data_IF_084088293684
#
_entry.id   IF_084088293684
#
_cell.length_a   1.000
_cell.length_b   1.000
_cell.length_c   1.000
_cell.angle_alpha   90.00
_cell.angle_beta   90.00
_cell.angle_gamma   90.00
#
_symmetry.space_group_name_H-M   'P 1'
#
loop_
_entity.id
_entity.type
_entity.pdbx_description
1 polymer ?
#
# COMPACT_ATOMS: atom_id res chain seq x y z
N UNK A 1 2.27 12.34 5.41
CA UNK A 1 3.07 10.90 6.37
C UNK A 1 3.57 9.79 5.03
N UNK A 2 4.74 8.91 5.00
CA UNK A 2 4.89 8.03 4.17
C UNK A 2 4.40 7.04 4.74
N UNK A 3 3.65 6.07 3.91
CA UNK A 3 3.06 4.64 4.31
C UNK A 3 3.17 3.47 3.76
N UNK A 4 3.86 2.53 3.90
CA UNK A 4 3.41 1.27 3.09
C UNK A 4 2.71 0.65 3.03
N UNK A 5 1.72 0.74 2.27
CA UNK A 5 1.06 -0.19 1.92
C UNK A 5 0.75 -1.55 1.20
N UNK A 6 0.09 -2.50 1.84
CA UNK A 6 0.19 -4.07 1.13
C UNK A 6 -1.26 -4.41 0.98
N UNK A 7 -1.07 -4.56 0.08
CA UNK A 7 -2.33 -5.09 -1.14
C UNK A 7 -2.28 -7.13 -1.03
N UNK A 8 -3.24 -7.63 -0.71
CA UNK A 8 -3.44 -8.68 -1.21
C UNK A 8 -4.45 -8.86 -1.81
N UNK A 9 -4.31 -9.79 -2.53
CA UNK A 9 -5.54 -9.78 -3.56
C UNK A 9 -6.11 -10.91 -4.25
N UNK A 10 -7.59 -11.40 -3.57
CA UNK A 10 -7.75 -12.79 -4.02
C UNK A 10 -8.17 -13.28 -5.49
N UNK A 11 -7.90 -14.68 -5.98
CA UNK A 11 -8.03 -14.77 -7.18
C UNK A 11 -9.20 -14.31 -7.96
N UNK A 12 -10.53 -14.44 -8.00
CA UNK A 12 -11.60 -15.06 -8.69
C UNK A 12 -11.78 -13.76 -9.17
N UNK A 13 -11.53 -12.13 -8.99
CA UNK A 13 -12.04 -10.78 -9.43
C UNK A 13 -10.78 -10.74 -10.34
N UNK A 14 -9.78 -10.76 -9.89
CA UNK A 14 -8.45 -10.64 -10.65
C UNK A 14 -8.51 -11.99 -11.97
N UNK A 15 -8.31 -12.71 -11.63
CA UNK A 15 -8.52 -14.43 -13.05
C UNK A 15 -9.28 -14.06 -14.07
N UNK A 16 -10.74 -13.00 -13.67
CA UNK A 16 -11.76 -12.52 -14.24
C UNK A 16 -11.21 -11.60 -15.24
N UNK A 17 -10.90 -10.44 -14.86
CA UNK A 17 -9.87 -9.52 -14.95
C UNK A 17 -9.20 -10.06 -16.03
N UNK A 18 -7.99 -10.95 -16.27
CA UNK A 18 -6.99 -11.58 -16.95
C UNK A 18 -7.62 -12.08 -17.69
N UNK A 19 -8.72 -13.18 -17.50
CA UNK A 19 -9.33 -13.56 -18.91
C UNK A 19 -10.05 -12.62 -19.76
N UNK A 20 -10.73 -11.41 -19.54
CA UNK A 20 -11.46 -11.19 -20.36
C UNK A 20 -10.47 -9.50 -20.84
N UNK A 21 -9.31 -10.25 -20.45
CA UNK A 21 -8.16 -8.32 -20.93
C UNK A 21 -8.34 -7.15 -20.57
N UNK A 22 -8.35 -6.85 -19.21
CA UNK A 22 -9.14 -5.78 -18.58
C UNK A 22 -8.47 -5.56 -17.43
N UNK A 23 -7.46 -6.42 -16.81
CA UNK A 23 -6.53 -6.22 -15.69
C UNK A 23 -5.51 -5.05 -15.97
N UNK A 24 -5.06 -4.86 -17.26
CA UNK A 24 -3.73 -3.94 -16.98
C UNK A 24 -4.67 -2.23 -16.96
N UNK A 25 -5.50 -2.36 -17.81
CA UNK A 25 -6.25 -0.93 -17.40
C UNK A 25 -7.03 -0.80 -16.59
N UNK A 26 -7.51 -1.87 -15.41
CA UNK A 26 -7.78 -1.29 -14.02
C UNK A 26 -6.80 -1.39 -13.13
N UNK A 27 -5.60 -2.22 -13.31
CA UNK A 27 -4.57 -1.57 -12.36
C UNK A 27 -3.86 0.17 -12.94
N UNK A 28 -4.06 0.13 -14.06
CA UNK A 28 -3.48 1.56 -14.36
C UNK A 28 -4.39 2.56 -13.94
N UNK A 29 -5.35 2.43 -13.82
CA UNK A 29 -6.45 3.39 -13.40
C UNK A 29 -5.88 3.64 -12.10
N UNK A 30 -6.19 2.58 -11.40
CA UNK A 30 -5.56 2.37 -9.79
C UNK A 30 -4.20 3.38 -9.48
N UNK A 31 -3.58 3.05 -9.99
CA UNK A 31 -1.96 3.73 -9.99
C UNK A 31 -1.87 5.05 -10.19
N UNK A 32 -3.04 5.12 -11.52
CA UNK A 32 -2.92 6.75 -11.69
C UNK A 32 -3.30 7.57 -11.05
N UNK A 33 -4.66 7.16 -10.01
CA UNK A 33 -5.15 7.67 -9.61
C UNK A 33 -4.50 8.09 -8.15
N UNK A 34 -4.05 6.65 -7.07
CA UNK A 34 -3.44 6.87 -6.07
C UNK A 34 -1.72 7.38 -6.50
N UNK A 35 -0.91 7.36 -7.23
CA UNK A 35 0.16 7.90 -7.74
C UNK A 35 1.81 7.68 -6.29
N UNK A 36 1.54 6.43 -6.54
CA UNK A 36 2.77 5.78 -5.51
C UNK A 36 3.97 6.23 -5.73
N UNK A 37 4.76 6.51 -4.61
CA UNK A 37 6.54 6.86 -4.72
C UNK A 37 6.83 5.79 -5.61
N UNK A 38 6.55 4.39 -4.85
CA UNK A 38 6.88 3.15 -5.40
C UNK A 38 5.90 2.21 -5.46
N UNK A 39 5.98 1.11 -6.24
CA UNK A 39 4.94 0.17 -5.85
C UNK A 39 5.61 -1.20 -6.71
N UNK A 40 5.64 -2.28 -6.28
CA UNK A 40 5.86 -3.67 -6.60
C UNK A 40 5.00 -4.98 -6.65
N UNK A 41 4.67 -5.31 -7.19
CA UNK A 41 3.85 -6.56 -7.50
C UNK A 41 4.53 -7.94 -7.69
N UNK A 42 3.60 -8.69 -6.43
CA UNK A 42 4.94 -9.87 -5.52
C UNK A 42 3.72 -10.75 -4.99
N UNK A 43 3.72 -12.17 -4.66
CA UNK A 43 3.12 -13.20 -4.16
C UNK A 43 2.99 -12.96 -2.65
N UNK A 44 1.87 -13.26 -1.78
CA UNK A 44 1.74 -13.10 -0.46
C UNK A 44 0.57 -14.47 -0.31
N UNK A 45 1.26 -15.47 0.38
CA UNK A 45 0.61 -16.52 0.99
C UNK A 45 -0.18 -17.14 -0.29
N UNK A 46 0.70 -17.10 -1.26
CA UNK A 46 0.20 -18.03 -2.57
C UNK A 46 -0.76 -17.12 -3.17
N UNK A 47 -1.03 -16.06 -2.95
CA UNK A 47 -2.48 -14.64 -3.54
C UNK A 47 -1.45 -13.79 -4.25
N UNK A 48 -1.77 -13.14 -5.30
CA UNK A 48 -0.88 -11.99 -6.12
C UNK A 48 -0.98 -10.58 -4.96
N UNK A 49 -0.26 -9.89 -4.86
CA UNK A 49 0.03 -8.96 -4.21
C UNK A 49 0.97 -7.66 -4.67
N UNK A 50 0.69 -6.75 -3.47
CA UNK A 50 1.16 -5.23 -4.73
C UNK A 50 1.72 -4.48 -2.96
N UNK A 51 3.18 -4.11 -2.99
CA UNK A 51 3.40 -3.48 -1.92
C UNK A 51 3.77 -2.08 -2.26
N UNK A 52 3.84 -0.92 -1.80
CA UNK A 52 3.23 0.07 -2.40
C UNK A 52 3.89 1.01 -1.35
N UNK A 53 4.37 2.04 -1.61
CA UNK A 53 5.31 3.45 -0.76
C UNK A 53 4.03 4.13 -1.42
N UNK A 54 3.19 4.79 -0.58
CA UNK A 54 2.52 6.14 -0.55
C UNK A 54 1.93 7.28 0.42
N UNK A 55 2.09 8.32 0.10
CA UNK A 55 2.24 9.75 0.72
C UNK A 55 0.89 9.78 0.92
N UNK A 56 0.53 9.77 2.41
CA UNK A 56 -1.03 10.02 2.81
C UNK A 56 -0.43 11.75 3.62
N UNK A 57 -1.62 12.56 3.02
CA UNK A 57 -1.48 14.29 3.88
C UNK A 57 -2.34 14.03 5.01
N UNK A 58 -3.31 13.21 5.25
CA UNK A 58 -3.72 13.40 6.35
C UNK A 58 -5.08 11.99 6.31
N UNK A 59 -5.40 11.99 7.27
CA UNK A 59 -6.02 10.46 7.81
C UNK A 59 -7.71 10.25 6.72
N UNK A 60 -8.27 11.70 6.34
CA UNK A 60 -9.46 11.50 6.12
C UNK A 60 -8.69 11.05 4.41
N UNK A 61 -7.40 11.23 3.85
CA UNK A 61 -7.09 10.40 2.21
C UNK A 61 -7.09 8.78 2.04
N UNK A 62 -6.56 7.82 3.51
CA UNK A 62 -6.79 6.65 3.83
C UNK A 62 -7.89 5.82 2.74
N UNK A 63 -8.90 6.42 3.09
CA UNK A 63 -10.02 5.63 1.86
C UNK A 63 -9.89 5.58 0.95
N UNK A 64 -9.47 7.19 0.20
CA UNK A 64 -8.72 7.06 -1.34
C UNK A 64 -7.52 6.08 -1.79
N UNK A 65 -6.69 5.91 -0.91
CA UNK A 65 -5.82 4.97 -1.10
C UNK A 65 -6.09 3.46 -1.67
N UNK A 66 -6.97 3.28 -0.44
CA UNK A 66 -7.75 1.42 -0.54
C UNK A 66 -8.34 1.42 -0.82
N UNK A 67 -10.04 2.09 -1.01
CA UNK A 67 -10.82 2.08 -1.93
C UNK A 67 -10.88 1.58 -3.44
N UNK A 68 -9.69 2.33 -4.21
CA UNK A 68 -9.61 1.23 -5.23
C UNK A 68 -9.29 -0.18 -5.37
N UNK A 69 -8.51 -0.44 -4.79
CA UNK A 69 -8.38 -1.86 -4.40
C UNK A 69 -9.35 -2.76 -3.74
N UNK A 70 -10.17 -2.01 -2.96
CA UNK A 70 -11.21 -2.54 -2.46
C UNK A 70 -12.77 -3.02 -3.28
N UNK A 71 -13.12 -2.11 -4.19
CA UNK A 71 -13.97 -1.94 -4.97
C UNK A 71 -13.76 -2.65 -6.00
N UNK A 72 -12.42 -2.71 -6.91
CA UNK A 72 -11.80 -3.48 -7.92
C UNK A 72 -11.82 -4.91 -8.05
N UNK A 73 -11.13 -5.39 -6.67
CA UNK A 73 -10.84 -6.78 -7.05
C UNK A 73 -10.91 -7.36 -5.59
N UNK A 74 -11.74 -6.74 -4.57
CA UNK A 74 -11.67 -7.50 -3.00
C UNK A 74 -10.56 -7.43 -2.43
N UNK A 75 -9.56 -6.88 -2.53
CA UNK A 75 -8.53 -7.18 -2.16
C UNK A 75 -8.50 -6.46 -0.47
N UNK A 76 -7.83 -7.53 0.07
CA UNK A 76 -7.01 -6.86 1.62
C UNK A 76 -5.82 -5.76 1.70
N UNK A 77 -5.99 -4.86 2.16
CA UNK A 77 -5.41 -3.68 2.23
C UNK A 77 -4.50 -3.21 3.35
N UNK A 78 -3.65 -3.33 3.95
CA UNK A 78 -2.74 -3.04 5.30
C UNK A 78 -1.81 -1.77 5.50
N UNK A 79 -1.88 -0.69 5.88
CA UNK A 79 -0.92 0.22 6.09
C UNK A 79 -0.22 0.02 7.32
N UNK A 80 1.24 0.46 6.75
CA UNK A 80 2.28 0.67 8.45
C UNK A 80 2.76 1.90 7.82
N UNK A 81 3.20 2.52 9.02
CA UNK A 81 3.89 3.75 9.20
C UNK A 81 5.86 3.26 8.25
N UNK A 82 5.69 4.34 7.42
CA UNK A 82 7.14 3.66 6.63
C UNK A 82 8.54 5.35 7.16
N UNK A 83 9.09 4.43 8.48
CA UNK A 83 10.02 5.75 8.65
C UNK A 83 11.79 5.60 7.54
N UNK A 84 11.89 6.17 7.29
CA UNK A 84 13.54 6.68 6.92
C UNK A 84 14.08 6.88 7.66
N UNK A 85 15.62 5.78 7.53
CA UNK A 85 16.51 5.78 8.48
C UNK A 85 16.60 7.95 9.19
N UNK A 86 16.44 8.92 8.23
CA UNK A 86 16.14 10.18 9.00
C UNK A 86 15.45 10.55 10.08
N UNK A 87 14.08 10.01 9.75
CA UNK A 87 12.65 9.78 10.45
C UNK A 87 12.91 9.22 11.75
N UNK A 88 13.39 8.09 12.14
CA UNK A 88 14.42 7.05 13.00
C UNK A 88 14.98 8.21 13.93
N UNK A 89 15.87 8.42 13.29
CA UNK A 89 16.96 9.56 13.65
C UNK A 89 16.22 10.72 14.48
N UNK A 90 15.25 11.24 14.01
CA UNK A 90 14.97 12.71 14.29
C UNK A 90 14.07 12.19 15.77
N UNK A 91 13.60 10.99 15.53
CA UNK A 91 12.59 10.87 17.07
C UNK A 91 13.29 10.73 17.67
N UNK A 92 14.48 11.03 18.19
CA UNK A 92 15.26 11.31 19.80
C UNK A 92 15.47 9.60 20.41
N UNK A 93 15.93 8.70 20.04
CA UNK A 93 15.51 7.73 20.48
C UNK A 93 17.03 7.66 22.02
N UNK A 94 18.17 8.01 22.11
CA UNK A 94 18.73 8.54 22.65
C UNK A 94 18.67 8.97 23.77
N UNK A 95 17.69 10.29 23.68
CA UNK A 95 17.03 10.90 24.86
C UNK A 95 16.14 9.68 25.62
N UNK A 96 14.87 9.37 24.61
CA UNK A 96 14.10 8.13 25.55
C UNK A 96 15.18 7.26 26.22
N UNK A 97 16.44 6.44 25.63
CA UNK A 97 16.97 5.50 26.31
C UNK A 97 17.35 5.99 27.73
N UNK A 98 17.63 7.22 27.86
CA UNK A 98 17.93 8.07 29.31
C UNK A 98 16.72 8.17 30.12
N UNK A 99 15.75 8.51 29.49
CA UNK A 99 14.17 8.39 30.34
C UNK A 99 13.59 6.70 31.21
N UNK A 100 14.04 5.93 30.19
CA UNK A 100 13.30 4.67 30.12
C UNK A 100 14.48 3.56 30.78
N UNK A 101 15.81 3.78 31.05
CA UNK A 101 16.52 3.02 30.78
C UNK A 101 16.15 2.49 32.68
#
# INVERSE_FOLDING_TARGET
MRMLMNVTIPHHKFNAAVKNGTVGKKIGKILDAIKPEAVYFTEQNGKRGAILIVNVPNDAKVPMLAEPWFLTFEADVEFRIAMTPDDLKRSGLEDLAKKWA
#
